data_IF_486891977054
#
_entry.id   IF_486891977054
#
_cell.length_a   1.000
_cell.length_b   1.000
_cell.length_c   1.000
_cell.angle_alpha   90.00
_cell.angle_beta   90.00
_cell.angle_gamma   90.00
#
_symmetry.space_group_name_H-M   'P 1'
#
loop_
_entity.id
_entity.type
_entity.pdbx_description
1 polymer ?
#
# COMPACT_ATOMS: atom_id res chain seq x y z
N UNK A 1 -14.82 44.00 41.01
CA UNK A 1 -15.44 43.16 40.43
C UNK A 1 -16.46 43.32 39.20
N UNK A 2 -15.42 43.12 38.27
CA UNK A 2 -16.45 43.78 36.42
C UNK A 2 -16.70 42.25 36.36
N UNK A 3 -17.94 41.81 35.96
CA UNK A 3 -18.90 41.04 35.20
C UNK A 3 -18.42 40.40 34.22
N UNK A 4 -17.57 39.45 34.01
CA UNK A 4 -17.91 38.44 33.21
C UNK A 4 -19.01 38.40 31.90
N UNK A 5 -19.38 39.53 31.43
CA UNK A 5 -20.23 39.33 30.06
C UNK A 5 -19.59 38.05 29.34
N UNK A 6 -20.12 37.11 29.78
CA UNK A 6 -19.84 35.68 28.67
C UNK A 6 -20.90 35.92 27.45
N UNK A 7 -20.03 36.54 26.60
CA UNK A 7 -20.58 36.95 25.21
C UNK A 7 -20.88 35.37 24.57
N UNK A 8 -22.32 35.03 24.52
CA UNK A 8 -22.65 33.65 23.94
C UNK A 8 -22.22 33.64 22.63
N UNK A 9 -22.25 32.69 22.06
CA UNK A 9 -21.68 32.23 20.43
C UNK A 9 -22.00 33.47 19.56
N UNK A 10 -22.01 34.34 19.11
CA UNK A 10 -22.22 34.94 17.44
C UNK A 10 -23.22 33.70 16.73
N UNK A 11 -24.35 34.33 16.21
CA UNK A 11 -24.97 33.37 14.89
C UNK A 11 -24.50 32.59 13.85
N UNK A 12 -22.99 33.51 13.14
CA UNK A 12 -21.77 32.93 12.80
C UNK A 12 -21.40 31.87 13.76
N UNK A 13 -20.89 31.98 14.91
CA UNK A 13 -20.13 31.00 15.39
C UNK A 13 -20.95 29.79 15.54
N UNK A 14 -22.23 29.80 16.02
CA UNK A 14 -22.91 28.78 15.60
C UNK A 14 -23.39 27.95 14.48
N UNK A 15 -23.31 28.73 13.45
CA UNK A 15 -23.72 27.88 12.32
C UNK A 15 -22.07 27.50 12.09
N UNK A 16 -21.24 27.87 12.01
CA UNK A 16 -19.51 27.05 11.70
C UNK A 16 -19.41 26.13 13.04
N UNK A 17 -20.24 25.99 13.92
CA UNK A 17 -19.82 25.16 14.94
C UNK A 17 -20.97 23.66 14.45
N UNK A 18 -22.58 23.97 13.57
CA UNK A 18 -23.18 23.30 13.47
C UNK A 18 -22.28 22.72 11.56
N UNK A 19 -21.81 23.28 11.03
CA UNK A 19 -21.42 22.78 9.76
C UNK A 19 -20.44 22.06 10.25
N UNK A 20 -19.63 21.76 11.37
CA UNK A 20 -18.14 21.17 11.56
C UNK A 20 -18.72 19.75 12.29
N UNK A 21 -19.71 19.91 12.61
CA UNK A 21 -20.79 19.04 13.78
C UNK A 21 -21.40 18.43 12.37
N UNK A 22 -21.82 18.55 11.62
CA UNK A 22 -22.67 18.14 10.19
C UNK A 22 -21.34 17.60 8.95
N UNK A 23 -19.87 17.77 9.18
CA UNK A 23 -18.80 17.21 8.23
C UNK A 23 -18.62 16.51 9.25
N UNK A 24 -18.60 16.19 10.39
CA UNK A 24 -18.23 15.25 11.70
C UNK A 24 -18.93 13.84 11.17
N UNK A 25 -20.41 14.45 11.36
CA UNK A 25 -21.60 13.08 11.73
C UNK A 25 -21.73 12.48 9.63
N UNK A 26 -20.96 13.33 8.99
CA UNK A 26 -21.10 12.84 7.38
C UNK A 26 -20.35 11.79 7.10
N UNK A 27 -19.12 12.76 8.04
CA UNK A 27 -17.58 11.18 7.69
C UNK A 27 -17.98 10.46 8.49
N UNK A 28 -18.53 9.81 9.92
CA UNK A 28 -18.95 8.89 10.93
C UNK A 28 -19.79 7.83 10.09
N UNK A 29 -21.03 8.80 9.27
CA UNK A 29 -22.37 7.97 8.41
C UNK A 29 -21.46 7.45 7.22
N UNK A 30 -20.83 8.28 6.65
CA UNK A 30 -19.68 7.40 5.37
C UNK A 30 -19.05 6.78 5.89
N UNK A 31 -18.29 6.30 6.97
CA UNK A 31 -17.42 5.04 7.66
C UNK A 31 -18.01 4.09 7.65
N UNK A 32 -19.25 4.26 7.89
CA UNK A 32 -20.35 3.41 8.61
C UNK A 32 -21.34 2.93 7.39
N UNK A 33 -21.40 3.44 6.31
CA UNK A 33 -22.57 3.14 5.34
C UNK A 33 -22.04 2.87 4.06
N UNK A 34 -20.46 3.02 3.76
CA UNK A 34 -19.93 2.60 2.64
C UNK A 34 -19.74 1.51 2.51
N UNK A 35 -20.41 0.68 1.32
CA UNK A 35 -20.34 -0.66 1.16
C UNK A 35 -18.61 -1.27 0.82
N UNK A 36 -18.92 -2.02 1.37
CA UNK A 36 -16.54 -2.81 1.12
C UNK A 36 -16.05 -3.08 0.59
N UNK A 37 -16.61 -2.21 -0.93
CA UNK A 37 -16.33 -2.76 -2.36
C UNK A 37 -15.58 -1.21 -2.37
N UNK A 38 -16.40 -0.09 -1.95
CA UNK A 38 -15.95 1.47 -1.84
C UNK A 38 -14.68 1.87 -0.61
N UNK A 39 -14.67 0.98 0.32
CA UNK A 39 -13.71 0.59 1.68
C UNK A 39 -12.38 0.45 0.92
N UNK A 40 -12.63 -0.50 0.32
CA UNK A 40 -10.93 -1.14 -0.67
C UNK A 40 -10.31 -0.06 -1.72
N UNK A 41 -11.52 0.69 -2.10
CA UNK A 41 -11.09 2.39 -2.71
C UNK A 41 -10.50 2.91 -1.99
N UNK A 42 -10.53 3.07 -0.45
CA UNK A 42 -9.12 4.15 0.28
C UNK A 42 -8.39 3.44 1.36
N UNK A 43 -8.59 2.13 1.20
CA UNK A 43 -7.18 1.56 1.73
C UNK A 43 -6.72 1.62 0.84
N UNK A 44 -6.73 2.06 -0.79
CA UNK A 44 -6.47 1.97 -2.19
C UNK A 44 -4.49 2.92 -1.56
N UNK A 45 -3.78 2.78 -0.54
CA UNK A 45 -2.34 3.14 -0.52
C UNK A 45 -2.35 1.62 -0.10
N UNK A 46 -2.09 0.49 -1.44
CA UNK A 46 -1.76 -1.07 -0.92
C UNK A 46 0.24 -0.53 -0.56
N UNK A 47 0.38 -1.30 0.11
CA UNK A 47 1.54 -1.51 0.43
C UNK A 47 2.60 -1.73 -0.46
N UNK A 48 2.06 -1.89 -1.86
CA UNK A 48 3.00 -2.48 -3.10
C UNK A 48 2.97 -1.07 -3.55
N UNK A 49 2.27 -0.10 -3.50
CA UNK A 49 2.07 1.24 -4.58
C UNK A 49 2.93 1.78 -3.74
N UNK A 50 3.25 1.76 -2.37
CA UNK A 50 3.54 2.47 -1.10
C UNK A 50 5.47 2.55 -1.41
N UNK A 51 5.67 1.73 -1.39
CA UNK A 51 6.91 0.77 -1.24
C UNK A 51 7.31 1.28 -2.90
N UNK A 52 6.76 0.78 -4.06
CA UNK A 52 7.03 0.97 -5.34
C UNK A 52 7.51 2.87 -5.26
N UNK A 53 6.52 3.55 -5.24
CA UNK A 53 6.37 5.02 -4.96
C UNK A 53 7.80 5.30 -4.21
N UNK A 54 8.51 4.95 -3.38
CA UNK A 54 9.93 4.55 -2.46
C UNK A 54 10.92 4.41 -3.40
N UNK A 55 10.80 4.11 -4.17
CA UNK A 55 12.04 3.36 -5.60
C UNK A 55 12.38 4.94 -6.17
N UNK A 56 13.61 5.45 -6.48
CA UNK A 56 14.11 6.69 -6.90
C UNK A 56 14.35 6.53 -8.69
N UNK A 57 15.06 5.47 -8.64
CA UNK A 57 15.07 5.40 -10.50
C UNK A 57 14.05 3.91 -10.93
N UNK A 58 13.92 4.35 -12.40
CA UNK A 58 13.27 3.06 -13.02
C UNK A 58 13.98 2.35 -12.61
N UNK A 59 14.98 1.75 -12.53
CA UNK A 59 15.88 0.77 -11.85
C UNK A 59 15.15 0.20 -10.86
N UNK A 60 15.28 0.39 -9.84
CA UNK A 60 14.83 0.32 -8.45
C UNK A 60 13.07 -0.25 -9.04
N UNK A 61 12.60 1.00 -9.28
CA UNK A 61 11.25 0.54 -9.86
C UNK A 61 11.10 -1.00 -10.57
N UNK A 62 11.69 -1.09 -11.61
CA UNK A 62 11.96 -2.39 -12.43
C UNK A 62 12.31 -3.91 -11.86
N UNK A 63 13.10 -3.44 -10.51
CA UNK A 63 13.95 -4.17 -9.70
C UNK A 63 12.86 -4.97 -8.80
N UNK A 64 12.27 -3.44 -7.84
CA UNK A 64 10.85 -4.15 -7.15
C UNK A 64 9.84 -4.55 -8.19
N UNK A 65 9.43 -4.84 -9.06
CA UNK A 65 8.19 -5.30 -9.60
C UNK A 65 8.98 -6.46 -10.12
N UNK A 66 9.65 -6.58 -10.32
CA UNK A 66 10.65 -8.26 -10.60
C UNK A 66 10.07 -8.90 -9.50
N UNK A 67 10.75 -8.48 -7.84
CA UNK A 67 10.10 -9.47 -7.06
C UNK A 67 8.80 -9.18 -6.70
N UNK A 68 7.83 -8.26 -7.02
CA UNK A 68 6.46 -8.79 -6.83
C UNK A 68 6.08 -9.91 -7.63
N UNK A 69 6.21 -9.87 -9.24
CA UNK A 69 6.05 -10.48 -10.04
C UNK A 69 6.53 -12.54 -9.22
N UNK A 70 7.61 -12.11 -8.86
CA UNK A 70 7.85 -13.46 -8.07
C UNK A 70 6.92 -13.80 -6.84
N UNK A 71 6.70 -12.85 -6.25
CA UNK A 71 5.74 -12.80 -4.97
C UNK A 71 4.57 -13.79 -5.77
N UNK A 72 4.04 -13.18 -6.47
CA UNK A 72 2.90 -13.70 -7.07
C UNK A 72 2.76 -14.99 -7.44
N UNK A 73 4.26 -15.28 -8.01
CA UNK A 73 4.59 -16.86 -8.48
C UNK A 73 4.67 -17.78 -7.43
N UNK A 74 5.30 -17.52 -6.06
CA UNK A 74 4.95 -18.40 -4.91
C UNK A 74 3.80 -18.48 -4.52
N UNK A 75 2.97 -17.83 -4.80
CA UNK A 75 1.19 -18.67 -4.07
C UNK A 75 1.15 -19.38 -4.98
N UNK A 76 0.98 -19.87 -6.15
CA UNK A 76 0.96 -20.76 -7.23
C UNK A 76 0.00 -20.71 -7.70
N UNK A 77 -0.80 -20.01 -7.50
CA UNK A 77 -2.22 -19.23 -7.87
C UNK A 77 -2.08 -18.49 -9.02
N UNK A 78 -0.98 -18.49 -9.80
CA UNK A 78 -1.42 -17.09 -11.16
C UNK A 78 -2.89 -16.93 -11.48
N UNK A 79 -3.07 -16.22 -11.23
CA UNK A 79 -4.62 -15.33 -11.78
C UNK A 79 -3.77 -14.16 -12.21
N UNK A 80 -3.94 -14.24 -13.69
CA UNK A 80 -3.53 -12.93 -14.56
C UNK A 80 -4.06 -12.03 -14.03
N UNK A 81 -5.62 -11.75 -13.20
CA UNK A 81 -6.28 -10.48 -12.69
C UNK A 81 -5.15 -10.29 -11.40
N UNK A 82 -5.05 -11.07 -10.67
CA UNK A 82 -3.98 -10.35 -9.32
C UNK A 82 -2.86 -9.59 -9.75
N UNK A 83 -2.29 -10.32 -10.51
CA UNK A 83 -1.40 -9.81 -11.44
C UNK A 83 -1.67 -8.32 -12.22
N UNK A 84 -2.70 -7.90 -12.43
CA UNK A 84 -3.05 -6.74 -13.33
C UNK A 84 -3.63 -5.70 -12.50
N UNK A 85 -4.18 -6.61 -11.02
CA UNK A 85 -4.85 -5.42 -9.69
C UNK A 85 -3.63 -4.69 -9.16
N UNK A 86 -2.66 -5.66 -9.18
CA UNK A 86 -1.58 -5.40 -8.50
C UNK A 86 -0.65 -4.15 -8.88
N UNK A 87 -0.65 -4.41 -10.42
CA UNK A 87 -0.25 -3.69 -10.79
C UNK A 87 -0.55 -2.55 -12.06
N UNK A 88 -1.74 -2.31 -11.53
CA UNK A 88 -2.56 -1.55 -12.56
C UNK A 88 -1.87 0.08 -12.55
N UNK A 89 -1.15 0.37 -11.73
CA UNK A 89 -0.89 1.64 -11.19
C UNK A 89 1.18 1.88 -11.77
N UNK A 90 1.30 0.60 -12.46
CA UNK A 90 2.78 0.31 -12.87
C UNK A 90 2.92 0.33 -14.54
N UNK A 91 3.99 1.37 -15.21
CA UNK A 91 4.44 1.32 -16.13
C UNK A 91 4.06 -0.25 -17.70
N UNK A 92 3.56 0.15 -18.38
CA UNK A 92 3.89 -0.66 -19.16
C UNK A 92 5.16 -1.43 -19.44
N UNK A 93 6.16 -0.32 -19.97
CA UNK A 93 7.48 -0.66 -19.89
C UNK A 93 8.38 -1.05 -18.67
N UNK A 94 7.57 -0.90 -17.35
CA UNK A 94 8.19 -1.15 -16.60
C UNK A 94 8.28 -2.76 -15.99
N UNK A 95 7.04 -2.98 -16.08
CA UNK A 95 6.17 -4.63 -16.56
C UNK A 95 7.07 -5.70 -17.29
N UNK A 96 7.33 -5.01 -18.55
CA UNK A 96 7.92 -5.67 -19.86
C UNK A 96 9.53 -5.82 -19.25
N UNK A 97 9.87 -4.72 -18.94
CA UNK A 97 11.44 -4.72 -18.01
C UNK A 97 11.39 -5.43 -17.02
N UNK A 98 11.03 -5.59 -16.14
CA UNK A 98 10.99 -6.29 -14.99
C UNK A 98 10.63 -8.03 -15.61
N UNK A 99 9.77 -8.29 -16.28
CA UNK A 99 9.57 -9.65 -16.67
C UNK A 99 10.80 -10.34 -17.14
N UNK A 100 11.33 -9.30 -17.53
CA UNK A 100 12.81 -9.73 -18.20
C UNK A 100 14.16 -9.29 -17.15
N UNK A 101 14.31 -9.13 -16.42
CA UNK A 101 15.06 -9.11 -15.38
C UNK A 101 15.78 -10.34 -14.99
N UNK A 102 17.57 -10.20 -14.67
CA UNK A 102 17.78 -11.42 -13.93
C UNK A 102 17.55 -11.35 -12.52
N UNK A 103 17.16 -12.55 -11.75
CA UNK A 103 17.53 -12.63 -10.13
C UNK A 103 18.32 -11.86 -9.89
N UNK A 104 19.95 -11.91 -10.21
CA UNK A 104 21.58 -11.64 -9.50
C UNK A 104 21.16 -9.98 -9.77
N UNK A 105 20.23 -9.32 -10.51
CA UNK A 105 20.53 -7.83 -11.02
C UNK A 105 19.56 -7.53 -10.12
N UNK A 106 18.45 -8.01 -9.75
CA UNK A 106 17.19 -7.64 -9.09
C UNK A 106 17.90 -7.97 -7.40
N UNK A 107 18.51 -8.66 -6.88
CA UNK A 107 19.09 -9.19 -5.50
C UNK A 107 20.10 -7.57 -5.29
N UNK A 108 21.04 -7.61 -6.16
CA UNK A 108 22.33 -6.58 -6.60
C UNK A 108 21.58 -4.73 -5.68
N UNK A 109 20.94 -4.83 -6.19
CA UNK A 109 19.89 -3.68 -6.75
C UNK A 109 19.51 -2.82 -5.15
N UNK A 110 18.56 -4.32 -4.93
CA UNK A 110 17.89 -4.30 -3.70
C UNK A 110 18.75 -4.49 -2.44
N UNK A 111 19.83 -4.85 -2.32
CA UNK A 111 20.83 -5.00 -1.49
C UNK A 111 21.61 -3.57 -0.81
N UNK A 112 21.45 -3.04 -1.68
CA UNK A 112 21.66 -1.12 -1.52
C UNK A 112 20.74 -0.64 -0.96
N UNK A 113 19.36 -0.86 -0.61
CA UNK A 113 18.46 -0.06 -0.04
C UNK A 113 18.54 -0.04 1.43
N UNK A 114 18.21 1.34 2.24
CA UNK A 114 18.22 1.45 3.20
C UNK A 114 16.94 0.22 4.11
N UNK A 115 16.75 0.56 5.44
CA UNK A 115 16.12 -0.36 6.70
C UNK A 115 14.63 0.05 5.96
N UNK A 116 14.32 1.22 5.79
CA UNK A 116 12.83 1.48 5.62
C UNK A 116 12.40 1.26 4.68
N UNK A 117 13.27 1.10 3.14
CA UNK A 117 12.96 0.63 1.80
C UNK A 117 12.28 -0.71 2.17
N UNK A 118 13.30 -1.43 2.63
CA UNK A 118 13.57 -2.69 2.71
C UNK A 118 12.14 -3.25 4.00
N UNK A 119 12.18 -2.70 5.36
CA UNK A 119 10.70 -2.33 5.43
C UNK A 119 9.26 -2.66 4.76
N UNK A 120 9.14 -1.84 4.03
CA UNK A 120 8.29 -1.52 3.28
C UNK A 120 8.07 -2.24 2.01
N UNK A 121 9.53 -2.87 1.39
CA UNK A 121 9.16 -4.13 0.43
C UNK A 121 8.41 -5.57 1.35
N UNK A 122 9.42 -5.69 2.68
CA UNK A 122 8.55 -6.76 3.76
C UNK A 122 6.84 -6.35 3.57
N UNK A 123 6.81 -5.61 3.70
CA UNK A 123 5.34 -5.42 4.07
C UNK A 123 4.60 -5.53 2.63
N UNK A 124 5.18 -4.81 1.31
CA UNK A 124 4.49 -5.04 0.34
C UNK A 124 4.15 -6.83 -0.28
N UNK A 125 5.03 -7.16 0.38
CA UNK A 125 5.08 -9.01 0.00
C UNK A 125 3.87 -9.72 0.96
N UNK A 126 4.26 -9.42 1.80
CA UNK A 126 3.44 -9.79 3.32
C UNK A 126 1.94 -9.54 2.31
N UNK A 127 1.46 -8.17 2.10
CA UNK A 127 0.10 -7.91 1.66
C UNK A 127 -0.31 -9.12 0.38
N UNK A 128 0.61 -9.09 -0.91
CA UNK A 128 0.61 -9.71 -1.67
C UNK A 128 -0.02 -11.35 -1.46
N UNK A 129 1.07 -11.82 -0.70
CA UNK A 129 0.88 -13.14 -0.03
C UNK A 129 -0.42 -13.65 1.16
N UNK A 130 -0.55 -12.49 1.51
CA UNK A 130 -2.27 -12.75 2.40
C UNK A 130 -3.58 -12.61 1.54
N UNK A 131 -3.30 -12.00 0.21
CA UNK A 131 -4.30 -11.55 -0.42
C UNK A 131 -5.41 -12.85 -0.58
N UNK A 132 -5.33 -13.99 0.08
CA UNK A 132 -6.62 -14.97 -0.15
C UNK A 132 -6.73 -15.18 0.89
N UNK A 133 -6.58 -14.66 1.83
CA UNK A 133 -6.53 -14.58 3.78
C UNK A 133 -5.65 -15.64 4.34
N UNK A 134 -4.46 -15.90 4.05
CA UNK A 134 -3.63 -16.75 4.90
C UNK A 134 -2.50 -17.41 4.38
N UNK A 135 -1.19 -16.65 4.14
CA UNK A 135 -0.15 -17.59 3.27
C UNK A 135 0.39 -19.22 4.13
N UNK A 136 0.49 -19.72 2.80
CA UNK A 136 0.72 -21.40 3.01
C UNK A 136 2.30 -21.22 3.33
N UNK A 137 2.22 -22.48 3.61
CA UNK A 137 3.46 -22.96 4.44
C UNK A 137 4.61 -22.84 2.96
N UNK A 138 4.83 -22.62 2.01
CA UNK A 138 5.50 -22.56 0.49
C UNK A 138 5.96 -20.81 0.76
N UNK A 139 4.51 -20.59 0.80
CA UNK A 139 4.72 -18.94 0.93
C UNK A 139 5.51 -18.42 1.62
N UNK A 140 5.33 -19.05 2.86
CA UNK A 140 6.47 -18.30 4.07
C UNK A 140 7.51 -19.18 4.01
N UNK A 141 8.08 -20.08 3.38
CA UNK A 141 9.53 -20.21 3.26
C UNK A 141 9.95 -19.74 2.40
N UNK A 142 9.47 -19.34 0.95
CA UNK A 142 9.77 -17.86 0.33
C UNK A 142 9.75 -17.11 0.66
N UNK A 143 8.92 -16.32 1.57
CA UNK A 143 8.83 -14.96 2.72
C UNK A 143 10.25 -15.14 2.90
N UNK A 144 10.52 -16.04 3.99
CA UNK A 144 11.80 -16.44 4.67
C UNK A 144 13.30 -16.00 4.19
N UNK A 145 12.92 -16.92 2.85
CA UNK A 145 14.34 -16.96 2.12
C UNK A 145 14.17 -15.17 1.18
N UNK A 146 13.34 -14.74 1.60
CA UNK A 146 13.34 -13.28 0.18
C UNK A 146 14.04 -12.11 1.96
N UNK A 147 13.53 -12.13 2.85
CA UNK A 147 13.88 -11.94 4.06
C UNK A 147 15.61 -12.06 4.82
N UNK A 148 15.83 -13.32 4.49
CA UNK A 148 17.48 -13.77 4.45
C UNK A 148 18.56 -13.10 3.40
N UNK A 149 17.60 -12.83 2.06
CA UNK A 149 18.71 -12.11 1.08
C UNK A 149 18.55 -10.11 1.27
N UNK A 150 18.02 -10.09 1.67
CA UNK A 150 17.54 -8.08 1.68
C UNK A 150 18.33 -8.12 3.03
N UNK A 151 18.09 -9.03 4.67
CA UNK A 151 19.21 -8.89 5.28
C UNK A 151 20.55 -8.78 5.28
#
# INVERSE_FOLDING_TARGET
MLLEITAGPSVTELLVMLNVVIIIVAIVLWRKLVPKHLRSRLERFSMVRKAWLLMDTDQEQVAFTHLMIQAVKSDGMVRAEEMDKLIDEITQEIKVEASHMEDEIMWKIMEGFDRERKDNIYSAIEEVLRSDGLMSADELIWYASVVKKLN
#
